data_IF_294848794644
#
_entry.id   IF_294848794644
#
_cell.length_a   1.000
_cell.length_b   1.000
_cell.length_c   1.000
_cell.angle_alpha   90.00
_cell.angle_beta   90.00
_cell.angle_gamma   90.00
#
_symmetry.space_group_name_H-M   'P 1'
#
loop_
_entity.id
_entity.type
_entity.pdbx_description
1 polymer ?
#
# COMPACT_ATOMS: atom_id res chain seq x y z
N UNK A 1 3.78 2.68 7.43
CA UNK A 1 3.81 2.49 6.11
C UNK A 1 5.55 3.74 6.12
N UNK A 2 6.11 3.05 4.65
CA UNK A 2 7.54 4.13 4.61
C UNK A 2 7.75 3.85 2.60
N UNK A 3 7.52 4.96 2.60
CA UNK A 3 7.86 5.03 0.92
C UNK A 3 9.50 5.42 0.33
N UNK A 4 9.63 4.83 -0.21
CA UNK A 4 11.24 5.63 -1.11
C UNK A 4 11.39 5.63 -1.74
N UNK A 5 10.98 7.02 -2.59
CA UNK A 5 11.23 7.57 -3.69
C UNK A 5 12.11 6.88 -4.59
N UNK A 6 13.96 7.05 -3.93
CA UNK A 6 14.54 6.70 -4.92
C UNK A 6 14.29 5.02 -5.92
N UNK A 7 14.12 4.17 -4.58
CA UNK A 7 13.84 2.71 -4.74
C UNK A 7 12.34 2.78 -5.75
N UNK A 8 11.48 3.82 -5.37
CA UNK A 8 10.56 3.66 -5.94
C UNK A 8 9.89 2.07 -5.21
N UNK A 9 9.74 1.90 -4.27
CA UNK A 9 8.94 1.26 -3.49
C UNK A 9 8.30 1.46 -2.22
N UNK A 10 7.14 1.09 -1.74
CA UNK A 10 6.91 1.44 -0.24
C UNK A 10 6.58 0.29 0.50
N UNK A 11 7.29 0.27 1.61
CA UNK A 11 7.27 -1.19 2.34
C UNK A 11 6.18 -0.71 3.94
N UNK A 12 5.79 -1.59 4.36
CA UNK A 12 4.40 -1.61 5.29
C UNK A 12 4.72 -3.36 6.02
N UNK A 13 4.07 -3.31 7.10
CA UNK A 13 4.53 -4.07 8.36
C UNK A 13 3.12 -4.92 8.31
N UNK A 14 2.93 -5.66 8.40
CA UNK A 14 1.62 -6.67 8.46
C UNK A 14 1.74 -7.66 9.85
N UNK A 15 1.09 -7.72 10.85
CA UNK A 15 1.46 -8.66 11.90
C UNK A 15 0.91 -9.96 10.94
N UNK A 16 1.77 -11.07 11.76
CA UNK A 16 1.63 -12.51 11.61
C UNK A 16 0.46 -13.10 11.45
N UNK A 17 -0.59 -12.79 11.94
CA UNK A 17 -1.85 -12.87 11.84
C UNK A 17 -2.94 -12.71 11.05
N UNK A 18 -1.97 -12.05 10.09
CA UNK A 18 -3.21 -11.31 8.77
C UNK A 18 -3.21 -12.43 8.12
N UNK A 19 -4.51 -12.56 7.39
CA UNK A 19 -5.44 -13.57 6.46
C UNK A 19 -5.27 -13.00 5.09
N UNK A 20 -5.87 -11.31 4.80
CA UNK A 20 -5.95 -10.67 3.61
C UNK A 20 -5.17 -9.36 3.74
N UNK A 21 -5.06 -8.60 2.91
CA UNK A 21 -4.58 -7.34 2.90
C UNK A 21 -4.97 -6.95 1.54
N UNK A 22 -5.53 -5.60 1.37
CA UNK A 22 -5.19 -4.72 0.05
C UNK A 22 -4.52 -3.52 0.42
N UNK A 23 -3.78 -2.98 -0.55
CA UNK A 23 -2.85 -1.52 -0.71
C UNK A 23 -3.62 -0.96 -1.90
N UNK A 24 -4.47 -0.02 -1.93
CA UNK A 24 -4.95 0.84 -2.78
C UNK A 24 -4.17 2.21 -2.95
N UNK A 25 -3.35 2.67 -4.05
CA UNK A 25 -3.56 3.74 -4.03
C UNK A 25 -4.06 4.70 -5.20
N UNK A 26 -4.47 5.45 -5.02
CA UNK A 26 -5.62 6.90 -5.08
C UNK A 26 -5.39 7.75 -5.25
N UNK A 27 -5.27 8.32 -6.90
CA UNK A 27 -4.29 9.19 -6.88
C UNK A 27 -5.26 10.45 -6.75
N UNK A 28 -4.73 11.89 -5.95
CA UNK A 28 -5.27 13.00 -5.91
C UNK A 28 -5.85 13.76 -6.37
N UNK A 29 -5.53 13.79 -7.51
CA UNK A 29 -5.31 15.00 -8.49
C UNK A 29 -5.05 14.26 -9.82
N UNK A 30 -6.45 15.11 -10.79
CA UNK A 30 -6.54 14.37 -12.50
C UNK A 30 -7.24 12.92 -12.55
N UNK A 31 -7.27 12.53 -13.47
CA UNK A 31 -8.41 11.19 -13.61
C UNK A 31 -8.34 10.45 -12.80
N UNK A 32 -9.31 9.94 -12.03
CA UNK A 32 -9.33 8.83 -10.88
C UNK A 32 -8.38 7.52 -10.72
N UNK A 33 -7.06 7.59 -11.33
CA UNK A 33 -6.37 6.59 -11.39
C UNK A 33 -5.94 5.60 -9.90
N UNK A 34 -6.43 4.58 -9.87
CA UNK A 34 -6.08 4.01 -9.20
C UNK A 34 -5.49 2.28 -9.26
N UNK A 35 -4.61 2.17 -8.21
CA UNK A 35 -3.99 0.96 -8.42
C UNK A 35 -4.66 0.02 -7.33
N UNK A 36 -5.04 -1.02 -7.38
CA UNK A 36 -5.11 -2.03 -6.44
C UNK A 36 -4.31 -3.17 -5.88
N UNK A 37 -3.42 -3.54 -5.25
CA UNK A 37 -2.32 -4.57 -4.82
C UNK A 37 -2.94 -5.50 -3.78
N UNK A 38 -3.15 -6.62 -4.14
CA UNK A 38 -3.64 -7.84 -3.09
C UNK A 38 -2.39 -8.39 -2.56
N UNK A 39 -2.33 -8.13 -1.19
CA UNK A 39 -0.77 -9.27 -0.35
C UNK A 39 -1.52 -10.01 0.26
N UNK A 40 -0.77 -11.27 0.04
CA UNK A 40 -0.95 -12.47 -0.11
C UNK A 40 -0.04 -12.64 1.53
N UNK A 41 -0.40 -13.77 2.59
CA UNK A 41 0.05 -13.84 3.35
C UNK A 41 1.53 -14.89 3.33
N UNK A 42 2.74 -14.32 3.69
CA UNK A 42 3.64 -15.01 2.85
C UNK A 42 5.04 -15.61 4.11
N UNK A 43 4.24 -15.09 5.54
CA UNK A 43 5.12 -15.17 6.45
C UNK A 43 6.22 -14.51 6.85
N UNK A 44 6.24 -13.36 6.08
CA UNK A 44 6.91 -11.86 6.25
C UNK A 44 6.36 -11.06 6.54
N UNK A 45 6.53 -10.24 8.45
CA UNK A 45 5.63 -9.32 8.67
C UNK A 45 6.08 -7.83 7.40
N UNK A 46 7.22 -8.12 6.89
CA UNK A 46 7.85 -7.06 6.43
C UNK A 46 7.48 -7.26 4.63
N UNK A 47 6.06 -6.59 4.19
CA UNK A 47 5.52 -6.58 2.94
C UNK A 47 6.50 -5.28 1.73
N UNK A 48 7.01 -5.46 0.61
CA UNK A 48 7.78 -4.36 -0.34
C UNK A 48 6.81 -4.18 -1.65
N UNK A 49 5.97 -3.53 -1.63
CA UNK A 49 5.77 -3.27 -2.92
C UNK A 49 6.48 -1.90 -3.79
N UNK A 50 6.21 -2.54 -5.56
CA UNK A 50 6.55 -1.60 -6.41
C UNK A 50 5.64 -0.35 -6.69
N UNK A 51 6.49 0.82 -6.46
CA UNK A 51 5.57 2.01 -6.71
C UNK A 51 5.89 2.48 -8.45
N UNK A 52 6.87 1.60 -8.98
CA UNK A 52 7.13 1.62 -10.61
C UNK A 52 5.57 2.60 -12.01
N UNK A 53 4.87 1.78 -11.23
CA UNK A 53 3.52 1.95 -11.92
C UNK A 53 2.69 3.01 -11.98
N UNK A 54 2.90 3.80 -10.80
CA UNK A 54 2.39 5.02 -10.31
C UNK A 54 3.09 5.93 -11.77
N UNK A 55 2.06 7.06 -11.98
CA UNK A 55 1.85 8.20 -12.50
C UNK A 55 2.78 9.08 -11.70
N UNK A 56 3.35 10.36 -12.18
CA UNK A 56 3.89 11.29 -11.03
C UNK A 56 2.68 12.30 -10.53
N UNK A 57 2.58 12.58 -9.30
CA UNK A 57 1.73 13.53 -8.75
C UNK A 57 1.76 12.72 -7.47
N UNK A 58 1.04 13.66 -6.35
CA UNK A 58 0.33 13.21 -5.19
C UNK A 58 -0.82 12.00 -4.92
N UNK A 59 -0.66 11.13 -4.00
CA UNK A 59 -1.13 9.80 -4.05
C UNK A 59 -1.77 9.57 -2.53
N UNK A 60 -2.93 9.44 -2.32
CA UNK A 60 -3.35 8.50 -1.05
C UNK A 60 -2.95 7.07 -0.89
N UNK A 61 -2.28 6.67 -0.14
CA UNK A 61 -2.25 5.19 -0.28
C UNK A 61 -3.15 4.63 1.19
N UNK A 62 -4.14 3.79 0.97
CA UNK A 62 -5.06 2.69 1.44
C UNK A 62 -4.23 1.46 1.95
N UNK A 63 -4.08 1.13 3.41
CA UNK A 63 -4.17 -0.36 3.63
C UNK A 63 -4.82 -0.37 4.29
N UNK A 64 -5.54 -1.53 4.00
CA UNK A 64 -6.75 -2.45 4.48
C UNK A 64 -6.15 -3.78 4.55
N UNK A 65 -6.42 -4.30 6.22
CA UNK A 65 -5.85 -5.95 6.57
C UNK A 65 -6.89 -6.38 7.25
N UNK A 66 -7.13 -7.74 7.18
CA UNK A 66 -7.87 -8.80 7.96
C UNK A 66 -6.97 -9.68 8.65
N UNK A 67 -7.66 -9.57 10.19
CA UNK A 67 -6.15 -10.89 10.95
C UNK A 67 -7.58 -12.19 11.29
N UNK A 68 -8.44 -12.37 10.70
CA UNK A 68 -9.44 -13.41 10.97
C UNK A 68 -11.00 -12.82 11.63
N UNK A 69 -10.65 -11.85 12.34
CA UNK A 69 -11.72 -11.21 13.30
C UNK A 69 -12.27 -10.00 13.64
N UNK A 70 -10.84 -8.88 13.16
CA UNK A 70 -10.96 -7.77 13.11
C UNK A 70 -10.41 -7.47 12.03
N UNK A 71 -10.75 -5.94 11.01
CA UNK A 71 -10.68 -5.41 9.84
C UNK A 71 -10.09 -4.00 10.51
N UNK A 72 -8.85 -4.18 10.24
CA UNK A 72 -8.49 -2.60 10.40
C UNK A 72 -7.81 -1.82 8.73
N UNK A 73 -7.30 -0.74 9.29
CA UNK A 73 -6.99 0.19 8.21
C UNK A 73 -6.00 1.38 8.14
N UNK A 74 -5.02 1.98 7.19
CA UNK A 74 -4.19 2.85 7.43
C UNK A 74 -4.11 3.47 6.44
N UNK A 75 -4.03 4.72 6.65
CA UNK A 75 -3.89 5.58 5.36
C UNK A 75 -1.85 6.49 5.59
N UNK A 76 -1.97 6.93 4.26
CA UNK A 76 -0.39 7.62 4.31
C UNK A 76 -0.82 8.00 2.68
N UNK A 77 -0.49 9.50 2.62
CA UNK A 77 0.55 10.25 1.48
C UNK A 77 1.58 10.25 1.26
N UNK A 78 1.53 9.71 -0.36
CA UNK A 78 3.20 9.78 -0.96
C UNK A 78 2.90 10.78 -2.19
N UNK A 79 4.23 11.45 -2.52
CA UNK A 79 4.44 11.89 -3.42
C UNK A 79 5.19 11.62 -4.50
N UNK A 80 4.61 10.91 -5.75
CA UNK A 80 5.63 10.53 -6.53
C UNK A 80 6.58 11.57 -7.42
N UNK A 81 7.74 11.40 -7.89
CA UNK A 81 8.41 12.50 -8.64
C UNK A 81 9.20 11.80 -9.95
#
# INVERSE_FOLDING_TARGET
MTFEPTRKQLAFVLPDSFRKAELIFQKQSGPGEQLRLTVKPDQKPRQVVSTQPLSRGLWSVILNWWDGKCHYWAEKEIRVD
#
